data_IF_080526819379
#
_entry.id   IF_080526819379
#
_cell.length_a   1.000
_cell.length_b   1.000
_cell.length_c   1.000
_cell.angle_alpha   90.00
_cell.angle_beta   90.00
_cell.angle_gamma   90.00
#
_symmetry.space_group_name_H-M   'P 1'
#
loop_
_entity.id
_entity.type
_entity.pdbx_description
1 polymer ?
#
# COMPACT_ATOMS: atom_id res chain seq x y z
N UNK A 1 -6.25 12.48 8.03
CA UNK A 1 -6.13 11.80 6.58
C UNK A 1 -6.93 11.11 6.47
N UNK A 2 -8.25 10.96 6.66
CA UNK A 2 -9.31 10.64 5.79
C UNK A 2 -9.99 11.52 5.04
N UNK A 3 -9.96 13.06 5.32
CA UNK A 3 -10.92 14.46 4.54
C UNK A 3 -9.82 14.12 2.98
N UNK A 4 -8.20 14.27 3.50
CA UNK A 4 -7.37 14.15 2.47
C UNK A 4 -7.54 13.04 1.60
N UNK A 5 -7.38 11.50 1.69
CA UNK A 5 -8.13 10.63 0.87
C UNK A 5 -9.03 10.99 0.29
N UNK A 6 -9.69 11.37 1.10
CA UNK A 6 -11.19 11.49 0.22
C UNK A 6 -10.68 12.23 -0.84
N UNK A 7 -10.08 13.29 -0.58
CA UNK A 7 -9.97 14.21 -1.55
C UNK A 7 -9.09 13.77 -2.86
N UNK A 8 -8.48 12.60 -2.63
CA UNK A 8 -7.61 11.90 -3.79
C UNK A 8 -8.84 10.60 -4.32
N UNK A 9 -9.52 9.98 -3.84
CA UNK A 9 -10.88 9.64 -4.27
C UNK A 9 -10.85 7.81 -3.51
N UNK A 10 -11.97 7.18 -3.83
CA UNK A 10 -12.37 6.39 -2.93
C UNK A 10 -11.16 4.86 -2.59
N UNK A 11 -10.15 4.59 -3.80
CA UNK A 11 -9.02 3.64 -3.27
C UNK A 11 -8.01 4.22 -2.37
N UNK A 12 -7.56 5.21 -2.60
CA UNK A 12 -6.75 6.26 -1.57
C UNK A 12 -7.45 5.88 -0.19
N UNK A 13 -8.71 6.33 -0.18
CA UNK A 13 -9.98 6.78 1.30
C UNK A 13 -9.83 4.71 1.79
N UNK A 14 -10.08 4.14 1.06
CA UNK A 14 -10.00 2.76 1.49
C UNK A 14 -8.33 2.14 2.16
N UNK A 15 -7.63 2.03 1.35
CA UNK A 15 -6.27 1.72 2.03
C UNK A 15 -6.15 2.45 3.09
N UNK A 16 -6.00 4.20 3.23
CA UNK A 16 -5.95 4.93 4.53
C UNK A 16 -7.01 3.89 5.54
N UNK A 17 -7.96 3.77 5.08
CA UNK A 17 -8.80 3.47 6.06
C UNK A 17 -7.99 1.70 7.23
N UNK A 18 -7.84 1.09 5.83
CA UNK A 18 -7.00 -0.44 6.09
C UNK A 18 -6.19 -0.43 6.88
N UNK A 19 -4.97 0.61 6.48
CA UNK A 19 -3.73 0.71 7.22
C UNK A 19 -3.53 1.52 8.80
N UNK A 20 -5.12 2.36 9.37
CA UNK A 20 -5.95 2.54 10.11
C UNK A 20 -6.91 1.43 11.27
N UNK A 21 -7.36 0.73 10.66
CA UNK A 21 -8.51 0.31 11.41
C UNK A 21 -7.42 -0.92 12.01
N UNK A 22 -6.59 -1.65 11.25
CA UNK A 22 -6.04 -2.83 11.60
C UNK A 22 -4.52 -3.34 12.41
N UNK A 23 -4.04 -2.20 12.82
CA UNK A 23 -2.83 -2.44 13.40
C UNK A 23 -2.89 -2.39 14.91
N UNK A 24 -2.36 -3.61 15.59
CA UNK A 24 -2.33 -3.12 17.34
C UNK A 24 -1.18 -1.87 17.52
N UNK A 25 -0.36 -1.59 16.45
CA UNK A 25 0.36 -0.75 16.93
C UNK A 25 0.03 0.70 15.70
N UNK A 26 -0.54 1.92 16.42
CA UNK A 26 -1.11 2.93 16.25
C UNK A 26 -0.18 3.79 15.09
N UNK A 27 1.22 3.71 15.53
CA UNK A 27 2.16 4.25 14.76
C UNK A 27 2.59 3.78 13.34
N UNK A 28 2.49 2.43 13.11
CA UNK A 28 2.43 2.07 12.12
C UNK A 28 1.39 2.70 11.17
N UNK A 29 0.25 2.28 11.14
CA UNK A 29 -0.92 3.06 10.73
C UNK A 29 -0.57 4.30 9.88
N UNK A 30 0.05 5.21 10.88
CA UNK A 30 0.25 6.43 11.02
C UNK A 30 1.28 6.82 10.21
N UNK A 31 2.49 6.18 10.14
CA UNK A 31 3.82 6.12 9.30
C UNK A 31 3.46 6.09 7.78
N UNK A 32 2.43 4.42 7.36
CA UNK A 32 1.82 4.19 6.36
C UNK A 32 1.13 5.34 5.51
N UNK A 33 0.03 6.08 6.43
CA UNK A 33 -0.29 7.35 5.76
C UNK A 33 0.45 8.55 5.49
N UNK A 34 1.81 8.79 6.40
CA UNK A 34 2.75 9.86 5.91
C UNK A 34 2.81 9.17 4.79
N UNK A 35 3.53 8.34 4.42
CA UNK A 35 4.02 7.59 3.07
C UNK A 35 3.27 7.88 2.02
N UNK A 36 1.99 7.47 2.03
CA UNK A 36 0.50 7.96 1.10
C UNK A 36 0.88 9.55 1.32
N UNK A 37 0.88 10.09 1.87
CA UNK A 37 0.93 11.90 1.35
C UNK A 37 2.15 12.20 0.81
N UNK A 38 3.27 11.30 0.99
CA UNK A 38 4.48 11.89 0.37
C UNK A 38 4.31 11.19 -0.84
N UNK A 39 3.97 10.61 -1.70
CA UNK A 39 3.86 9.76 -2.98
C UNK A 39 2.48 10.53 -3.74
N UNK A 40 1.56 11.17 -3.02
CA UNK A 40 1.08 12.33 -3.31
C UNK A 40 1.78 13.49 -3.82
N UNK A 41 2.74 13.96 -3.18
CA UNK A 41 3.60 14.98 -3.92
C UNK A 41 4.71 15.10 -5.29
N UNK A 42 4.71 13.63 -5.19
CA UNK A 42 5.80 12.75 -6.04
C UNK A 42 4.90 12.68 -7.68
N UNK A 43 3.66 12.15 -7.16
CA UNK A 43 2.56 11.63 -8.37
C UNK A 43 1.85 12.46 -8.49
N UNK A 44 0.70 11.99 -9.85
CA UNK A 44 -0.30 12.87 -10.00
C UNK A 44 -0.92 12.12 -8.87
N UNK A 45 -2.37 12.55 -8.48
CA UNK A 45 -3.83 12.53 -7.51
C UNK A 45 -4.06 11.39 -7.98
N UNK A 46 -4.54 11.29 -9.88
CA UNK A 46 -5.03 9.95 -10.56
C UNK A 46 -4.18 8.87 -10.35
N UNK A 47 -2.74 9.10 -10.46
CA UNK A 47 -1.86 7.71 -10.51
C UNK A 47 -1.70 7.16 -8.97
N UNK A 48 -1.80 7.94 -8.27
CA UNK A 48 -1.96 7.34 -6.71
C UNK A 48 -3.08 6.81 -6.46
N UNK A 49 -4.30 7.48 -7.19
CA UNK A 49 -5.57 6.79 -7.22
C UNK A 49 -5.92 5.43 -7.44
N UNK A 50 -5.30 4.91 -8.92
CA UNK A 50 -5.34 3.91 -9.92
C UNK A 50 -4.04 2.89 -8.79
N UNK A 51 -3.20 3.63 -8.44
CA UNK A 51 -2.05 2.21 -7.41
C UNK A 51 -2.92 1.99 -6.86
N UNK A 52 -3.37 2.89 -5.63
CA UNK A 52 -4.49 2.24 -4.72
C UNK A 52 -5.49 1.66 -4.88
N UNK A 53 -6.16 2.21 -6.18
CA UNK A 53 -6.89 0.86 -7.08
C UNK A 53 -6.43 -0.38 -7.06
N UNK A 54 -5.49 -0.53 -7.81
CA UNK A 54 -4.77 -2.02 -8.04
C UNK A 54 -4.30 -2.37 -6.96
N UNK A 55 -3.74 -1.83 -6.00
CA UNK A 55 -3.47 -2.11 -4.77
C UNK A 55 -4.42 -3.38 -3.76
N UNK A 56 -6.04 -2.76 -3.98
CA UNK A 56 -6.75 -3.03 -3.57
C UNK A 56 -7.27 -4.21 -4.05
N UNK A 57 -7.52 -4.35 -5.45
CA UNK A 57 -8.00 -5.51 -6.40
C UNK A 57 -6.71 -6.32 -6.43
N UNK A 58 -5.27 -6.52 -5.54
CA UNK A 58 -4.69 -7.64 -5.55
C UNK A 58 -4.61 -8.22 -3.92
N UNK A 59 -5.54 -7.25 -3.22
CA UNK A 59 -5.12 -7.51 -1.89
C UNK A 59 -3.72 -7.05 -1.14
N UNK A 60 -3.31 -6.35 -1.63
CA UNK A 60 -1.55 -5.57 -1.17
C UNK A 60 -1.73 -3.97 -1.27
N UNK A 61 -1.99 -4.01 0.17
CA UNK A 61 -2.31 -2.30 0.43
C UNK A 61 -1.51 -1.61 1.12
N UNK A 62 0.02 -2.43 1.26
CA UNK A 62 1.28 -1.85 2.23
C UNK A 62 2.10 -0.73 1.33
N UNK A 63 2.31 0.48 2.00
CA UNK A 63 3.16 1.26 1.44
C UNK A 63 4.09 0.96 0.67
N UNK A 64 5.13 -0.30 0.64
CA UNK A 64 5.70 -0.91 0.09
C UNK A 64 4.87 -0.94 -1.68
N UNK A 65 3.97 -1.88 -1.44
CA UNK A 65 2.94 -2.52 -2.86
C UNK A 65 2.44 -0.90 -3.73
N UNK A 66 2.03 -0.06 -3.02
CA UNK A 66 1.70 1.05 -3.76
C UNK A 66 2.89 1.53 -4.45
N UNK A 67 4.19 1.86 -3.67
CA UNK A 67 5.09 2.41 -4.26
C UNK A 67 5.99 1.44 -5.38
N UNK A 68 5.74 0.43 -5.26
CA UNK A 68 5.84 -0.48 -6.35
C UNK A 68 5.47 -0.05 -7.44
N UNK A 69 4.24 -0.15 -7.56
CA UNK A 69 3.77 -0.42 -8.30
C UNK A 69 3.33 1.34 -9.06
N UNK A 70 3.22 2.37 -8.44
CA UNK A 70 3.91 3.96 -9.21
C UNK A 70 5.34 4.16 -9.29
N UNK A 71 6.19 2.90 -8.95
CA UNK A 71 7.41 2.53 -9.82
C UNK A 71 7.66 2.22 -10.64
N UNK A 72 6.92 1.17 -11.15
CA UNK A 72 7.02 0.80 -12.48
C UNK A 72 5.95 0.79 -13.20
N UNK A 73 4.74 1.83 -13.15
CA UNK A 73 4.04 2.20 -13.83
C UNK A 73 2.67 1.70 -14.03
N UNK A 74 2.58 0.60 -12.90
CA UNK A 74 1.52 -0.26 -12.91
C UNK A 74 0.16 0.08 -13.00
N UNK A 75 0.09 0.96 -12.32
CA UNK A 75 -1.36 2.48 -12.21
C UNK A 75 -1.71 2.78 -13.71
N UNK A 76 -1.21 2.41 -14.72
CA UNK A 76 -1.37 3.04 -15.76
C UNK A 76 -1.51 1.63 -16.82
N UNK A 77 -1.84 0.36 -16.49
CA UNK A 77 -2.30 -0.40 -16.90
C UNK A 77 -3.65 -0.71 -16.92
N UNK A 78 -4.63 -1.99 -17.71
CA UNK A 78 -5.82 -2.17 -17.15
C UNK A 78 -5.47 -2.84 -15.90
N UNK A 79 -6.80 -2.31 -14.72
CA UNK A 79 -6.63 -3.46 -14.14
C UNK A 79 -6.58 -4.51 -14.27
N UNK A 80 -5.94 -5.78 -13.37
CA UNK A 80 -6.41 -6.49 -13.32
C UNK A 80 -7.84 -7.58 -13.09
N UNK A 81 -8.48 -7.84 -14.13
CA UNK A 81 -10.20 -8.74 -13.95
C UNK A 81 -10.36 -9.38 -12.99
N UNK A 82 -10.56 -9.22 -11.89
CA UNK A 82 -10.51 -10.54 -10.65
C UNK A 82 -11.11 -11.78 -10.85
N UNK A 83 -10.39 -12.52 -11.78
CA UNK A 83 -10.61 -14.11 -11.61
C UNK A 83 -9.82 -14.72 -11.12
N UNK A 84 -9.97 -15.24 -9.77
CA UNK A 84 -9.47 -15.76 -8.58
C UNK A 84 -8.96 -14.86 -7.34
N UNK A 85 -9.24 -15.24 -6.00
CA UNK A 85 -8.63 -14.19 -5.54
C UNK A 85 -7.25 -14.86 -4.82
N UNK A 86 -6.06 -13.79 -4.58
CA UNK A 86 -5.23 -13.69 -4.17
C UNK A 86 -5.37 -14.62 -2.68
N UNK A 87 -5.37 -16.09 -2.74
CA UNK A 87 -4.65 -16.36 -1.78
C UNK A 87 -3.76 -15.87 -1.39
N UNK A 88 -3.70 -15.97 0.07
CA UNK A 88 -2.23 -15.82 1.16
C UNK A 88 -0.88 -15.99 0.78
N UNK A 89 -0.21 -16.20 -0.98
CA UNK A 89 0.78 -16.15 -1.41
C UNK A 89 2.05 -15.10 -1.03
N UNK A 90 3.15 -15.39 -0.20
CA UNK A 90 4.39 -14.50 -0.04
C UNK A 90 4.41 -13.10 0.23
N UNK A 91 3.92 -12.32 1.39
CA UNK A 91 4.57 -11.60 1.89
C UNK A 91 6.32 -11.65 0.94
N UNK A 92 6.62 -11.01 0.72
CA UNK A 92 8.18 -10.89 0.76
C UNK A 92 9.09 -11.26 2.00
N UNK A 93 9.09 -12.70 2.10
CA UNK A 93 10.28 -13.18 3.66
C UNK A 93 11.22 -12.03 3.16
N UNK A 94 11.11 -10.95 4.13
CA UNK A 94 12.24 -9.59 3.75
C UNK A 94 13.37 -10.70 5.00
N UNK A 95 14.94 -10.75 4.33
CA UNK A 95 15.48 -11.25 5.00
C UNK A 95 16.45 -10.37 5.47
N UNK A 96 15.66 -9.67 6.64
CA UNK A 96 16.24 -9.31 8.01
C UNK A 96 15.37 -9.53 9.03
N UNK A 97 15.36 -11.07 8.60
CA UNK A 97 15.64 -11.73 10.67
C UNK A 97 17.16 -11.65 10.96
N UNK A 98 18.14 -10.77 11.34
CA UNK A 98 19.32 -10.64 11.85
C UNK A 98 18.83 -12.28 13.15
N UNK A 99 19.67 -13.26 12.90
CA UNK A 99 19.54 -14.70 13.37
C UNK A 99 19.78 -14.04 14.99
N UNK A 100 19.40 -14.80 15.78
CA UNK A 100 19.71 -14.62 17.45
C UNK A 100 21.60 -15.66 17.51
N UNK A 101 22.39 -15.41 16.79
CA UNK A 101 23.54 -15.83 16.73
C UNK A 101 24.82 -14.66 16.35
N UNK A 102 24.52 -13.55 17.40
CA UNK A 102 25.13 -12.84 18.02
C UNK A 102 25.68 -12.32 19.07
N UNK A 103 25.66 -13.35 19.79
CA UNK A 103 25.97 -13.60 21.84
C UNK A 103 26.71 -14.63 21.81
N UNK A 104 28.17 -14.63 20.89
CA UNK A 104 29.47 -15.29 21.66
C UNK A 104 30.70 -14.19 21.81
#
# INVERSE_FOLDING_TARGET
>A
FLNWATDIGPATLDVVQRQLKDRPHPEHGYRACLGLLNLSRRYSRDRLEQACARALSINSTSYQSITSILKQGLDQLPLPLTEEEPELADLPVHTNVRGPRYYH
#
